data_IF_364350686470
#
_entry.id   IF_364350686470
#
_cell.length_a   1.000
_cell.length_b   1.000
_cell.length_c   1.000
_cell.angle_alpha   90.00
_cell.angle_beta   90.00
_cell.angle_gamma   90.00
#
_symmetry.space_group_name_H-M   'P 1'
#
loop_
_entity.id
_entity.type
_entity.pdbx_description
1 polymer ?
#
# COMPACT_ATOMS: atom_id res chain seq x y z
N UNK A 1 -4.20 -21.71 -49.29
CA UNK A 1 -4.57 -20.77 -50.80
C UNK A 1 -6.07 -20.31 -50.19
N UNK A 2 -7.09 -20.84 -50.08
CA UNK A 2 -8.42 -20.62 -49.98
C UNK A 2 -8.72 -19.56 -48.74
N UNK A 3 -7.84 -19.61 -47.57
CA UNK A 3 -8.23 -17.78 -46.63
C UNK A 3 -7.87 -16.66 -46.86
N UNK A 4 -7.00 -16.85 -47.93
CA UNK A 4 -5.90 -15.70 -48.85
C UNK A 4 -7.13 -15.26 -49.72
N UNK A 5 -7.64 -15.78 -51.01
CA UNK A 5 -8.32 -15.41 -51.85
C UNK A 5 -10.26 -15.11 -51.24
N UNK A 6 -10.17 -15.60 -49.87
CA UNK A 6 -11.39 -15.05 -49.16
C UNK A 6 -11.20 -13.85 -48.67
N UNK A 7 -10.43 -13.70 -47.92
CA UNK A 7 -10.26 -12.30 -47.31
C UNK A 7 -9.95 -10.82 -48.64
N UNK A 8 -8.97 -11.10 -49.51
CA UNK A 8 -8.96 -10.52 -51.19
C UNK A 8 -10.26 -10.11 -51.78
N UNK A 9 -10.99 -10.67 -52.06
CA UNK A 9 -12.37 -10.90 -52.56
C UNK A 9 -13.55 -10.26 -51.54
N UNK A 10 -13.49 -10.72 -50.52
CA UNK A 10 -14.15 -9.63 -49.37
C UNK A 10 -14.32 -8.42 -49.61
N UNK A 11 -12.60 -7.67 -49.83
CA UNK A 11 -12.36 -6.36 -50.23
C UNK A 11 -12.29 -5.80 -51.43
N UNK A 12 -13.05 -6.70 -52.66
CA UNK A 12 -12.83 -6.66 -53.80
C UNK A 12 -11.60 -6.63 -55.10
N UNK A 13 -10.77 -7.10 -54.05
CA UNK A 13 -9.74 -7.20 -54.63
C UNK A 13 -9.00 -8.41 -55.23
N UNK A 14 -8.54 -8.70 -57.01
CA UNK A 14 -8.32 -9.93 -57.33
C UNK A 14 -6.66 -9.95 -57.20
N UNK A 15 -6.47 -11.46 -55.83
CA UNK A 15 -5.45 -12.03 -55.63
C UNK A 15 -4.29 -12.18 -56.62
N UNK A 16 -4.70 -11.89 -57.69
CA UNK A 16 -3.44 -12.47 -59.26
C UNK A 16 -2.76 -11.15 -59.48
N UNK A 17 -3.62 -9.49 -59.15
CA UNK A 17 -2.92 -8.55 -59.38
C UNK A 17 -2.09 -8.11 -58.44
N UNK A 18 -2.25 -8.73 -57.10
CA UNK A 18 -1.41 -7.91 -56.03
C UNK A 18 -0.38 -7.69 -56.18
N UNK A 19 0.80 -6.50 -55.65
CA UNK A 19 2.15 -6.46 -55.73
C UNK A 19 2.49 -7.89 -54.85
N UNK A 20 4.18 -8.38 -54.99
CA UNK A 20 4.26 -9.43 -54.39
C UNK A 20 4.58 -8.77 -52.75
N UNK A 21 5.13 -7.83 -52.44
CA UNK A 21 5.04 -6.96 -51.00
C UNK A 21 4.13 -7.00 -50.23
N UNK A 22 2.64 -6.96 -50.89
CA UNK A 22 1.41 -6.84 -50.13
C UNK A 22 0.71 -8.58 -49.96
N UNK A 23 1.36 -9.01 -50.90
CA UNK A 23 0.70 -10.72 -50.51
C UNK A 23 1.92 -11.10 -49.34
N UNK A 24 3.25 -10.88 -49.13
CA UNK A 24 4.07 -11.12 -48.12
C UNK A 24 3.95 -10.65 -46.58
N UNK A 25 3.43 -9.35 -46.65
CA UNK A 25 2.66 -8.57 -45.72
C UNK A 25 1.50 -8.87 -45.13
N UNK A 26 0.29 -9.42 -45.99
CA UNK A 26 -0.86 -10.10 -45.17
C UNK A 26 -0.21 -11.23 -44.54
N UNK A 27 0.88 -12.37 -44.48
CA UNK A 27 1.69 -13.32 -44.10
C UNK A 27 2.05 -12.68 -42.84
N UNK A 28 3.04 -11.60 -42.91
CA UNK A 28 3.91 -11.17 -41.95
C UNK A 28 2.97 -10.51 -40.21
N UNK A 29 2.15 -9.37 -41.14
CA UNK A 29 1.20 -8.94 -40.20
C UNK A 29 0.26 -9.89 -39.26
N UNK A 30 -0.15 -10.82 -39.33
CA UNK A 30 -0.97 -11.42 -38.54
C UNK A 30 -0.23 -12.15 -37.49
N UNK A 31 1.64 -12.57 -38.43
CA UNK A 31 2.25 -13.66 -37.42
C UNK A 31 2.38 -12.43 -36.26
N UNK A 32 2.54 -11.40 -36.26
CA UNK A 32 3.42 -9.80 -35.60
C UNK A 32 2.12 -9.93 -34.41
N UNK A 33 0.99 -9.77 -35.24
CA UNK A 33 -0.22 -9.73 -33.84
C UNK A 33 0.08 -10.89 -32.81
N UNK A 34 -0.28 -11.84 -33.41
CA UNK A 34 -0.03 -13.14 -32.55
C UNK A 34 1.18 -13.02 -31.62
N UNK A 35 2.41 -12.75 -32.11
CA UNK A 35 3.71 -12.55 -31.12
C UNK A 35 3.30 -11.37 -30.52
N UNK A 36 2.91 -10.29 -30.74
CA UNK A 36 2.88 -9.23 -29.95
C UNK A 36 1.57 -9.36 -28.57
N UNK A 37 0.45 -10.32 -29.06
CA UNK A 37 -0.30 -10.83 -28.28
C UNK A 37 -0.55 -11.66 -27.44
N UNK A 38 0.81 -12.28 -27.52
CA UNK A 38 1.04 -13.36 -27.36
C UNK A 38 2.11 -13.04 -25.74
N UNK A 39 3.14 -11.92 -26.06
CA UNK A 39 4.20 -11.14 -25.60
C UNK A 39 2.87 -10.66 -24.66
N UNK A 40 2.59 -9.62 -24.49
CA UNK A 40 1.08 -9.40 -24.14
C UNK A 40 0.67 -9.45 -22.76
N UNK A 41 -0.52 -11.35 -22.98
CA UNK A 41 -0.62 -12.46 -22.13
C UNK A 41 0.53 -12.72 -21.43
N UNK A 42 1.59 -13.12 -21.96
CA UNK A 42 2.56 -13.59 -20.65
C UNK A 42 3.06 -12.65 -20.08
N UNK A 43 3.13 -10.81 -20.38
CA UNK A 43 3.29 -9.76 -19.79
C UNK A 43 2.19 -9.64 -18.50
N UNK A 44 1.18 -9.89 -18.84
CA UNK A 44 0.08 -10.03 -18.09
C UNK A 44 -0.13 -11.19 -16.94
N UNK A 45 0.50 -12.11 -17.66
CA UNK A 45 0.08 -13.28 -16.52
C UNK A 45 1.16 -13.96 -15.78
N UNK A 46 2.89 -13.02 -16.40
CA UNK A 46 3.57 -12.77 -15.50
C UNK A 46 3.75 -11.95 -14.18
N UNK A 47 2.84 -10.62 -14.73
CA UNK A 47 2.73 -9.64 -13.40
C UNK A 47 1.63 -10.31 -12.31
N UNK A 48 1.10 -11.00 -13.41
CA UNK A 48 -0.48 -11.95 -12.03
C UNK A 48 -0.14 -12.85 -11.31
N UNK A 49 0.99 -13.81 -12.10
CA UNK A 49 1.69 -14.95 -10.99
C UNK A 49 2.80 -14.34 -10.05
N UNK A 50 3.66 -13.15 -10.46
CA UNK A 50 4.01 -12.44 -9.29
C UNK A 50 3.42 -12.00 -8.01
N UNK A 51 2.44 -11.58 -8.37
CA UNK A 51 1.66 -11.18 -7.56
C UNK A 51 1.00 -11.96 -6.86
N UNK A 52 0.67 -13.44 -7.41
CA UNK A 52 0.17 -14.66 -6.49
C UNK A 52 1.30 -15.20 -5.63
N UNK A 53 2.57 -15.11 -5.92
CA UNK A 53 3.62 -15.78 -5.64
C UNK A 53 3.66 -15.11 -3.80
N UNK A 54 3.23 -14.06 -3.98
CA UNK A 54 3.69 -13.42 -2.74
C UNK A 54 2.96 -13.85 -1.53
N UNK A 55 1.63 -13.72 -2.50
CA UNK A 55 0.06 -13.90 -1.62
C UNK A 55 0.13 -15.89 -1.36
N UNK A 56 1.00 -16.62 -1.85
CA UNK A 56 1.03 -17.99 -1.53
C UNK A 56 1.82 -18.23 -0.12
N UNK A 57 2.47 -17.85 0.36
CA UNK A 57 3.35 -18.34 1.68
C UNK A 57 2.60 -17.63 2.95
N UNK A 58 1.61 -17.16 2.90
CA UNK A 58 0.66 -17.32 3.92
C UNK A 58 1.56 -16.53 5.10
N UNK A 59 1.45 -16.30 6.73
CA UNK A 59 1.95 -15.56 7.70
C UNK A 59 3.43 -16.36 7.90
N UNK A 60 4.34 -15.30 7.13
CA UNK A 60 5.33 -15.70 7.19
C UNK A 60 5.96 -15.18 9.09
N UNK A 61 6.55 -16.30 10.02
CA UNK A 61 7.01 -15.85 11.21
C UNK A 61 8.36 -16.89 11.57
N UNK A 62 8.83 -16.11 12.18
CA UNK A 62 10.65 -16.96 12.53
C UNK A 62 10.88 -17.40 13.76
N UNK A 63 10.00 -16.65 14.63
CA UNK A 63 9.95 -16.63 16.25
C UNK A 63 11.87 -16.80 16.57
N UNK A 64 11.92 -16.03 17.44
CA UNK A 64 13.51 -15.11 18.07
C UNK A 64 13.26 -15.33 19.32
N UNK A 65 13.83 -16.19 20.02
CA UNK A 65 14.08 -16.51 21.70
C UNK A 65 14.83 -15.18 22.27
N UNK A 66 15.12 -14.35 21.65
CA UNK A 66 15.97 -13.28 22.33
C UNK A 66 14.75 -11.88 22.37
N UNK A 67 13.97 -11.97 21.74
CA UNK A 67 12.74 -10.70 21.46
C UNK A 67 11.72 -11.67 22.72
N UNK A 68 11.31 -9.78 23.42
CA UNK A 68 10.02 -10.05 24.51
C UNK A 68 9.10 -10.25 23.63
N UNK A 69 8.12 -10.30 24.67
CA UNK A 69 6.34 -10.25 23.74
C UNK A 69 6.44 -8.84 23.49
N UNK A 70 6.49 -7.69 24.38
CA UNK A 70 7.04 -5.85 23.70
C UNK A 70 7.50 -5.67 22.69
N UNK A 71 8.34 -6.60 22.35
CA UNK A 71 9.39 -6.39 21.31
C UNK A 71 8.45 -7.02 19.92
N UNK A 72 8.30 -8.03 20.22
CA UNK A 72 7.05 -8.79 19.19
C UNK A 72 5.68 -8.27 18.99
N UNK A 73 5.65 -7.26 20.21
CA UNK A 73 4.20 -6.59 19.70
C UNK A 73 4.67 -5.27 19.06
N UNK A 74 5.42 -4.37 19.38
CA UNK A 74 5.94 -3.63 18.39
C UNK A 74 6.56 -3.84 16.76
N UNK A 75 6.77 -5.57 16.90
CA UNK A 75 7.47 -5.40 15.17
C UNK A 75 5.76 -5.54 14.42
N UNK A 76 5.22 -6.20 15.13
CA UNK A 76 3.60 -6.44 14.80
C UNK A 76 2.70 -5.62 14.24
N UNK A 77 3.18 -4.50 14.54
CA UNK A 77 2.29 -3.34 14.17
C UNK A 77 2.99 -2.94 12.69
N UNK A 78 4.12 -3.64 11.91
CA UNK A 78 4.04 -3.67 10.84
C UNK A 78 3.68 -5.21 10.19
N UNK A 79 3.38 -5.69 10.71
CA UNK A 79 2.73 -7.23 10.33
C UNK A 79 2.32 -7.32 8.70
N UNK A 80 0.90 -6.32 9.00
CA UNK A 80 0.18 -6.56 7.51
C UNK A 80 0.70 -6.14 6.62
N UNK A 81 1.39 -4.76 6.47
CA UNK A 81 2.55 -4.70 5.24
C UNK A 81 4.17 -5.77 4.81
N UNK A 82 4.42 -5.98 5.88
CA UNK A 82 5.21 -6.91 5.92
C UNK A 82 4.69 -8.03 5.16
N UNK A 83 3.93 -8.56 5.40
CA UNK A 83 2.83 -10.11 5.03
C UNK A 83 2.84 -9.29 3.69
N UNK A 84 2.44 -8.66 3.36
CA UNK A 84 1.71 -8.23 2.02
C UNK A 84 3.17 -8.04 1.42
N UNK A 85 4.15 -7.65 1.72
CA UNK A 85 5.66 -7.78 0.72
C UNK A 85 6.18 -8.98 0.62
N UNK A 86 5.82 -9.95 1.60
CA UNK A 86 6.35 -11.37 1.79
C UNK A 86 7.09 -11.47 2.59
N UNK A 87 7.93 -10.64 3.90
CA UNK A 87 8.73 -10.71 4.63
C UNK A 87 7.81 -11.34 6.09
N UNK A 88 9.23 -11.43 6.65
CA UNK A 88 8.64 -12.30 8.31
C UNK A 88 7.98 -11.05 9.34
N UNK A 89 7.01 -11.59 9.86
CA UNK A 89 5.62 -10.21 10.61
C UNK A 89 6.52 -10.03 12.00
N UNK A 90 7.03 -11.18 12.59
CA UNK A 90 7.72 -11.11 14.02
C UNK A 90 9.49 -11.27 14.73
N UNK A 91 9.31 -10.94 13.47
CA UNK A 91 11.65 -10.35 13.53
C UNK A 91 12.07 -9.17 13.25
N UNK A 92 13.14 -8.38 13.30
CA UNK A 92 13.54 -7.27 13.36
C UNK A 92 13.52 -7.51 11.54
N UNK A 93 14.10 -8.14 11.08
CA UNK A 93 14.84 -8.42 9.67
C UNK A 93 13.37 -9.00 8.84
N UNK A 94 13.15 -8.34 8.16
CA UNK A 94 11.86 -9.04 7.13
C UNK A 94 11.81 -9.96 6.18
N UNK A 95 13.36 -10.15 6.11
CA UNK A 95 14.17 -11.11 5.19
C UNK A 95 12.88 -10.85 3.80
N UNK A 96 12.88 -9.66 3.27
CA UNK A 96 12.13 -9.47 1.82
C UNK A 96 13.11 -9.97 0.75
N UNK A 97 12.48 -10.58 -0.31
CA UNK A 97 13.17 -11.09 -1.53
C UNK A 97 13.64 -9.75 -2.06
N UNK A 98 14.95 -9.69 -2.76
CA UNK A 98 15.92 -8.71 -2.77
C UNK A 98 15.20 -7.78 -4.06
N UNK A 99 14.70 -8.60 -5.24
CA UNK A 99 13.63 -7.64 -5.91
C UNK A 99 12.51 -7.29 -5.71
N UNK A 100 11.81 -7.26 -4.73
CA UNK A 100 10.51 -7.12 -3.84
C UNK A 100 11.43 -6.42 -3.24
N UNK A 101 12.27 -6.18 -1.88
CA UNK A 101 13.00 -4.75 -1.38
C UNK A 101 13.11 -3.86 -1.98
N UNK A 102 13.88 -3.80 -3.50
CA UNK A 102 14.41 -2.57 -4.16
C UNK A 102 12.88 -1.91 -5.21
N UNK A 103 11.70 -2.98 -5.09
CA UNK A 103 10.23 -2.36 -5.77
C UNK A 103 9.74 -1.24 -4.47
N UNK A 104 9.86 -1.75 -3.22
CA UNK A 104 9.52 -1.14 -1.90
C UNK A 104 10.15 0.16 -2.12
N UNK A 105 11.40 -0.16 -1.69
CA UNK A 105 12.51 1.09 -1.20
C UNK A 105 12.33 2.33 -2.60
N UNK A 106 12.95 1.48 -3.06
CA UNK A 106 13.48 2.79 -4.28
C UNK A 106 12.07 3.01 -5.36
N UNK A 107 11.68 1.99 -5.80
CA UNK A 107 10.34 2.83 -6.50
C UNK A 107 8.80 3.12 -5.84
N UNK A 108 8.86 2.50 -4.89
CA UNK A 108 7.59 2.97 -4.12
C UNK A 108 8.10 4.24 -2.98
N UNK A 109 8.92 4.09 -2.42
CA UNK A 109 9.26 5.53 -1.47
C UNK A 109 10.78 6.51 -2.02
N UNK A 110 11.06 6.10 -3.11
CA UNK A 110 12.57 6.64 -3.25
C UNK A 110 13.60 6.24 -2.64
N UNK A 111 13.62 5.30 -1.77
CA UNK A 111 14.98 5.18 -0.78
C UNK A 111 15.93 4.51 -1.78
N UNK A 112 16.99 5.15 -2.21
CA UNK A 112 18.21 4.90 -2.50
C UNK A 112 19.56 4.98 -1.93
N UNK A 113 19.33 6.06 -0.71
CA UNK A 113 20.23 6.11 0.74
C UNK A 113 20.00 6.11 1.04
N UNK A 114 21.10 5.56 2.51
CA UNK A 114 20.63 6.43 3.70
C UNK A 114 20.28 7.49 4.40
N UNK A 115 20.44 8.46 3.63
CA UNK A 115 20.00 9.98 3.79
C UNK A 115 18.26 10.19 3.35
N UNK A 116 17.85 9.32 2.30
CA UNK A 116 16.67 9.47 1.74
C UNK A 116 15.62 8.09 2.99
N UNK A 117 16.54 7.06 3.41
CA UNK A 117 15.75 6.71 4.42
C UNK A 117 15.61 7.45 6.01
N UNK A 118 16.48 8.44 6.12
CA UNK A 118 16.39 9.06 7.23
C UNK A 118 14.96 10.16 7.16
N UNK A 119 15.36 10.31 5.98
CA UNK A 119 14.27 11.46 5.84
C UNK A 119 12.46 11.23 5.83
N UNK A 120 12.56 10.12 4.32
CA UNK A 120 11.34 9.09 4.59
C UNK A 120 10.90 9.04 6.52
N UNK A 121 11.87 8.19 7.06
CA UNK A 121 11.36 7.54 8.48
C UNK A 121 10.98 8.68 9.35
N UNK A 122 11.95 10.42 9.08
CA UNK A 122 11.64 10.77 9.61
C UNK A 122 9.87 11.56 9.30
N UNK A 123 9.80 11.93 8.43
CA UNK A 123 8.46 12.07 7.93
C UNK A 123 7.37 11.23 7.94
N UNK A 124 7.59 10.00 8.05
CA UNK A 124 6.60 8.87 9.05
C UNK A 124 6.27 8.92 10.35
N UNK A 125 7.53 9.16 10.91
CA UNK A 125 7.31 10.10 12.15
C UNK A 125 6.36 10.76 12.84
N UNK A 126 5.71 11.52 12.09
CA UNK A 126 4.86 12.45 11.80
C UNK A 126 3.32 11.64 11.67
N UNK A 127 3.14 10.81 11.35
CA UNK A 127 2.05 10.12 11.01
C UNK A 127 0.87 10.91 10.12
N UNK A 128 1.83 11.43 8.97
CA UNK A 128 1.06 12.20 7.61
C UNK A 128 -0.38 12.13 7.34
N UNK A 129 -0.24 10.77 7.44
CA UNK A 129 -1.75 10.65 6.71
C UNK A 129 -2.85 11.09 8.10
N UNK A 130 -2.82 10.70 9.05
CA UNK A 130 -3.30 11.01 10.49
C UNK A 130 -3.77 12.79 10.86
N UNK A 131 -2.17 13.39 10.73
CA UNK A 131 -2.39 15.10 10.39
C UNK A 131 -3.20 15.29 9.84
N UNK A 132 -3.30 15.06 8.25
CA UNK A 132 -4.83 15.71 7.03
C UNK A 132 -5.63 14.78 7.49
N UNK A 133 -6.26 14.17 8.69
CA UNK A 133 -7.14 13.13 8.22
C UNK A 133 -8.87 13.96 8.60
N UNK A 134 -8.73 14.95 9.71
CA UNK A 134 -9.68 16.11 9.70
C UNK A 134 -10.24 17.12 8.62
N UNK A 135 -9.08 17.63 7.96
CA UNK A 135 -9.52 17.70 6.18
C UNK A 135 -9.92 17.02 5.23
N UNK A 136 -9.46 15.80 5.04
CA UNK A 136 -10.61 14.40 4.54
C UNK A 136 -11.69 14.61 4.92
N UNK A 137 -11.61 14.41 6.02
CA UNK A 137 -13.33 13.88 6.77
C UNK A 137 -14.05 15.76 6.42
N UNK A 138 -13.79 16.66 6.91
CA UNK A 138 -14.25 17.99 6.25
C UNK A 138 -14.83 18.09 4.91
N UNK A 139 -13.86 17.62 4.00
CA UNK A 139 -13.93 17.69 2.31
C UNK A 139 -14.89 16.67 2.08
N UNK A 140 -15.02 15.30 2.75
CA UNK A 140 -16.65 14.08 2.54
C UNK A 140 -17.45 15.32 3.23
N UNK A 141 -17.69 15.44 4.25
CA UNK A 141 -19.04 16.09 4.63
C UNK A 141 -19.75 17.24 4.15
N UNK A 142 -18.77 18.11 3.64
CA UNK A 142 -19.31 19.66 3.60
C UNK A 142 -19.30 19.97 1.93
N UNK A 143 -19.87 20.47 0.88
CA UNK A 143 -19.69 21.23 -0.18
C UNK A 143 -18.58 22.37 -0.20
N UNK A 144 -18.42 23.19 0.62
CA UNK A 144 -18.23 24.56 0.66
C UNK A 144 -16.18 24.25 1.20
N UNK A 145 -15.91 24.29 -0.04
CA UNK A 145 -14.45 24.21 -1.01
C UNK A 145 -13.89 25.00 0.15
N UNK A 146 -13.87 26.53 0.25
CA UNK A 146 -13.37 27.51 0.90
C UNK A 146 -13.24 27.57 2.18
N UNK A 147 -13.88 26.72 2.85
CA UNK A 147 -13.95 25.91 4.47
C UNK A 147 -12.48 25.22 4.65
N UNK A 148 -12.93 23.81 3.85
CA UNK A 148 -11.79 23.08 4.01
C UNK A 148 -10.53 23.39 3.61
N UNK A 149 -10.51 24.57 2.44
CA UNK A 149 -8.93 25.19 1.91
C UNK A 149 -9.10 25.96 2.76
N UNK A 150 -9.21 27.39 3.99
CA UNK A 150 -8.86 28.12 4.80
C UNK A 150 -8.28 27.04 5.85
N UNK A 151 -8.49 25.88 6.18
CA UNK A 151 -8.27 24.67 7.46
C UNK A 151 -6.63 24.33 6.86
N UNK A 152 -6.71 24.26 5.79
CA UNK A 152 -5.61 23.29 5.01
C UNK A 152 -4.39 24.75 4.97
N UNK A 153 -5.00 26.01 4.98
CA UNK A 153 -3.70 27.00 4.76
C UNK A 153 -3.51 27.13 6.03
N UNK A 154 -4.57 27.20 6.87
CA UNK A 154 -4.30 27.62 8.32
C UNK A 154 -2.95 26.58 8.93
N UNK A 155 -3.06 25.46 8.42
CA UNK A 155 -1.93 24.29 8.98
C UNK A 155 -0.90 24.66 7.89
N UNK A 156 -1.06 24.39 7.09
CA UNK A 156 -0.25 25.12 5.73
C UNK A 156 1.29 26.49 6.26
N UNK A 157 0.36 27.04 7.07
CA UNK A 157 0.97 28.35 7.66
C UNK A 157 2.49 27.91 8.48
N UNK A 158 2.07 26.92 9.16
CA UNK A 158 3.11 26.60 9.48
C UNK A 158 4.92 25.75 9.93
N UNK A 159 4.87 25.55 8.01
CA UNK A 159 6.13 25.18 7.24
C UNK A 159 6.60 26.42 6.34
N UNK A 160 7.63 26.38 6.47
CA UNK A 160 8.41 27.73 5.81
C UNK A 160 8.08 27.83 3.88
N UNK A 161 7.69 26.60 3.64
CA UNK A 161 6.96 27.08 1.85
C UNK A 161 5.86 26.44 2.10
N UNK A 162 4.72 27.64 3.08
CA UNK A 162 3.60 27.22 2.68
C UNK A 162 2.88 27.35 2.17
N UNK A 163 2.87 28.14 0.88
CA UNK A 163 2.35 27.30 -0.64
C UNK A 163 2.13 26.21 -1.19
N UNK A 164 3.79 25.62 -1.21
CA UNK A 164 4.03 24.26 -1.85
C UNK A 164 3.37 23.17 -0.66
N UNK A 165 3.09 23.19 1.03
CA UNK A 165 2.53 22.75 1.42
C UNK A 165 1.21 22.76 1.62
N UNK A 166 0.76 24.21 1.39
CA UNK A 166 -1.26 23.61 0.61
C UNK A 166 -1.41 22.98 -0.27
N UNK A 167 -0.32 23.53 -1.31
CA UNK A 167 -0.78 22.48 -2.86
C UNK A 167 -1.16 21.53 -2.30
N UNK A 168 0.47 20.90 -1.75
CA UNK A 168 0.67 19.29 -1.63
C UNK A 168 -0.53 18.44 -0.68
N UNK A 169 -0.84 19.04 0.49
CA UNK A 169 -1.81 18.91 1.35
C UNK A 169 -3.52 19.18 0.75
N UNK A 170 -3.49 20.13 0.31
CA UNK A 170 -5.14 19.89 -0.78
C UNK A 170 -5.04 18.88 -1.78
N UNK A 171 -3.82 18.74 -2.32
CA UNK A 171 -4.15 17.62 -3.46
C UNK A 171 -4.68 16.32 -2.78
N UNK A 172 -3.30 15.77 -1.59
CA UNK A 172 -4.05 14.69 -0.70
C UNK A 172 -5.37 14.44 -0.43
N UNK A 173 -5.81 15.93 0.33
CA UNK A 173 -7.19 15.94 0.79
C UNK A 173 -8.33 15.29 -0.67
N UNK A 174 -8.09 15.88 -1.03
CA UNK A 174 -8.92 16.00 -2.49
C UNK A 174 -9.33 14.65 -2.66
N UNK A 175 -7.89 13.66 -3.19
CA UNK A 175 -8.06 12.69 -3.77
C UNK A 175 -8.48 11.19 -2.47
N UNK A 176 -7.78 11.83 -1.37
CA UNK A 176 -8.58 11.17 -0.07
C UNK A 176 -9.87 11.08 -0.21
N UNK A 177 -10.18 12.40 0.08
CA UNK A 177 -11.99 12.43 -0.07
C UNK A 177 -12.74 11.64 -1.01
N UNK A 178 -12.27 12.16 -2.16
CA UNK A 178 -13.18 11.20 -3.62
C UNK A 178 -12.47 9.76 -3.28
N UNK A 179 -12.01 9.56 -2.74
CA UNK A 179 -11.49 7.51 -2.32
C UNK A 179 -12.61 7.26 -1.46
N UNK A 180 -12.72 8.19 0.16
CA UNK A 180 -13.51 7.68 0.77
C UNK A 180 -15.18 7.73 0.39
N UNK A 181 -15.26 8.44 -0.50
CA UNK A 181 -16.65 8.78 -0.93
C UNK A 181 -17.13 7.96 -1.70
N UNK A 182 -16.34 7.11 -2.66
CA UNK A 182 -16.05 5.78 -3.64
C UNK A 182 -15.83 4.73 -3.23
N UNK A 183 -15.53 4.70 -1.55
CA UNK A 183 -15.35 3.62 -0.56
C UNK A 183 -16.39 3.46 0.37
N UNK A 184 -17.15 3.81 1.01
CA UNK A 184 -17.85 4.49 1.93
C UNK A 184 -18.88 2.98 2.34
N UNK A 185 -19.41 2.67 1.09
CA UNK A 185 -20.66 1.38 1.23
C UNK A 185 -19.45 0.37 1.42
N UNK A 186 -18.13 -0.16 0.75
CA UNK A 186 -17.36 -0.68 1.09
C UNK A 186 -16.81 -0.93 2.18
N UNK A 187 -16.40 -0.02 3.31
CA UNK A 187 -15.53 0.02 4.45
C UNK A 187 -16.86 -0.50 5.25
N UNK A 188 -17.72 0.11 5.29
CA UNK A 188 -19.80 -0.52 5.89
C UNK A 188 -19.66 -1.74 5.95
N UNK A 189 -19.70 -2.20 4.76
CA UNK A 189 -20.16 -3.58 4.39
C UNK A 189 -18.89 -4.73 4.99
N UNK A 190 -17.64 -4.14 5.11
CA UNK A 190 -16.44 -5.24 5.76
C UNK A 190 -16.27 -4.92 6.84
N UNK A 191 -16.95 -4.35 7.81
CA UNK A 191 -17.44 -4.33 9.22
C UNK A 191 -16.02 -3.27 9.63
N UNK A 192 -15.75 -2.26 8.45
CA UNK A 192 -14.39 -1.37 9.37
C UNK A 192 -14.72 -0.16 10.11
N UNK A 193 -15.77 0.55 9.72
CA UNK A 193 -16.55 0.95 9.88
C UNK A 193 -18.20 0.76 10.32
N UNK A 194 -19.00 1.43 10.75
CA UNK A 194 -20.42 1.38 10.91
C UNK A 194 -20.65 2.73 10.89
N UNK A 195 -20.84 3.80 11.18
CA UNK A 195 -20.69 5.09 11.02
C UNK A 195 -19.80 6.49 10.29
N UNK A 196 -20.16 7.45 9.57
CA UNK A 196 -19.08 8.33 9.28
C UNK A 196 -18.31 9.26 10.33
N UNK A 197 -18.99 8.71 11.44
CA UNK A 197 -18.30 9.46 12.61
C UNK A 197 -17.47 8.19 13.28
N UNK A 198 -17.80 7.63 13.17
CA UNK A 198 -16.07 6.15 13.45
C UNK A 198 -15.24 6.43 12.27
N UNK A 199 -14.94 7.39 11.36
CA UNK A 199 -13.77 7.66 10.36
C UNK A 199 -13.14 8.39 11.07
N UNK A 200 -13.43 9.03 12.07
CA UNK A 200 -12.50 10.64 13.18
C UNK A 200 -11.93 9.48 14.25
N UNK A 201 -13.18 8.59 14.57
CA UNK A 201 -13.11 8.17 16.04
C UNK A 201 -11.68 6.92 16.11
N UNK A 202 -11.76 6.36 15.23
CA UNK A 202 -11.23 5.25 14.57
C UNK A 202 -9.62 5.57 14.02
N UNK A 203 -9.80 6.75 13.47
CA UNK A 203 -8.47 7.46 12.69
C UNK A 203 -7.78 6.32 12.03
N UNK A 204 -6.24 7.09 11.28
CA UNK A 204 -5.54 6.21 10.32
C UNK A 204 -4.31 5.98 10.84
N UNK A 205 -4.24 6.43 11.94
CA UNK A 205 -2.80 6.23 12.20
C UNK A 205 -2.13 4.60 12.77
N UNK A 206 -2.88 3.71 12.58
CA UNK A 206 -2.23 2.58 12.06
C UNK A 206 -1.52 2.13 10.79
N UNK A 207 -2.48 2.81 9.78
CA UNK A 207 -1.60 2.84 8.49
C UNK A 207 -0.36 3.94 7.98
N UNK A 208 0.11 4.43 9.24
CA UNK A 208 1.19 5.21 9.32
C UNK A 208 2.36 4.67 9.99
N UNK A 209 1.71 4.38 11.03
CA UNK A 209 2.44 3.52 12.02
C UNK A 209 3.23 2.07 11.45
N UNK A 210 2.51 1.53 10.73
CA UNK A 210 2.92 0.10 9.88
C UNK A 210 3.47 0.80 9.11
N UNK A 211 3.64 1.83 8.09
CA UNK A 211 4.87 2.07 7.01
C UNK A 211 5.73 2.42 8.00
N UNK A 212 6.18 3.21 9.03
CA UNK A 212 6.93 3.60 9.57
C UNK A 212 7.43 2.11 10.29
N UNK A 213 7.15 1.44 10.70
CA UNK A 213 7.46 0.22 10.96
C UNK A 213 8.31 -0.73 10.24
N UNK A 214 7.25 -1.38 9.10
CA UNK A 214 8.46 -2.24 7.52
C UNK A 214 9.07 -1.07 6.91
N UNK A 215 8.76 0.36 6.90
CA UNK A 215 10.38 0.80 6.07
C UNK A 215 10.92 0.61 6.85
N UNK A 216 11.21 0.86 7.88
CA UNK A 216 12.38 1.23 9.25
C UNK A 216 13.24 -0.33 8.30
N UNK A 217 12.47 -1.05 8.71
CA UNK A 217 12.93 -2.80 8.66
C UNK A 217 13.74 -2.81 7.56
N UNK A 218 12.99 -2.38 6.54
CA UNK A 218 13.21 -2.49 4.92
C UNK A 218 14.52 -1.79 4.94
N UNK A 219 14.62 -0.61 5.27
CA UNK A 219 15.85 0.03 5.00
C UNK A 219 16.77 -0.54 6.16
N UNK A 220 16.83 -1.15 6.93
CA UNK A 220 17.71 -2.16 8.24
C UNK A 220 18.00 -3.04 7.28
N UNK A 221 17.15 -3.82 6.51
CA UNK A 221 17.89 -4.91 5.75
C UNK A 221 18.59 -4.78 4.63
N UNK A 222 18.33 -3.54 4.05
CA UNK A 222 19.29 -2.60 3.05
C UNK A 222 20.58 -2.39 3.76
N UNK A 223 20.85 -2.15 5.18
CA UNK A 223 21.84 -1.66 5.54
C UNK A 223 22.05 -0.26 5.53
N UNK A 224 21.11 0.43 5.08
CA UNK A 224 20.95 1.83 5.53
C UNK A 224 21.09 2.37 6.67
N UNK A 225 20.13 1.84 8.05
CA UNK A 225 19.78 2.17 9.00
C UNK A 225 20.35 1.34 9.79
N UNK A 226 21.02 1.47 11.22
CA UNK A 226 21.20 0.52 11.91
C UNK A 226 20.46 0.06 13.06
N UNK A 227 20.92 -0.74 13.40
CA UNK A 227 19.74 -2.26 14.51
C UNK A 227 19.39 -0.91 15.23
N UNK A 228 19.61 0.06 15.87
CA UNK A 228 19.05 0.75 16.77
C UNK A 228 17.96 1.76 16.19
N UNK A 229 18.94 2.71 15.53
CA UNK A 229 18.06 3.41 14.10
C UNK A 229 16.52 2.63 13.63
N UNK A 230 16.25 1.36 13.49
CA UNK A 230 15.33 0.63 13.35
C UNK A 230 14.62 0.04 14.25
N UNK A 231 15.04 0.15 15.77
CA UNK A 231 14.15 -0.06 16.78
C UNK A 231 13.74 1.20 17.29
N UNK A 232 14.26 2.51 17.17
CA UNK A 232 13.69 3.74 17.70
C UNK A 232 12.47 3.60 16.43
N UNK A 233 12.41 3.29 15.60
CA UNK A 233 11.69 3.51 14.35
C UNK A 233 10.31 2.61 14.84
N UNK A 234 10.79 1.37 14.86
CA UNK A 234 9.31 0.34 15.55
C UNK A 234 8.65 0.94 16.76
N UNK A 235 9.32 1.37 17.64
CA UNK A 235 9.08 1.50 19.02
C UNK A 235 8.29 2.28 19.42
N UNK A 236 8.48 3.70 17.97
CA UNK A 236 7.64 4.74 18.26
C UNK A 236 6.68 4.59 16.81
N UNK A 237 6.26 3.46 16.24
CA UNK A 237 5.41 3.07 15.57
C UNK A 237 4.47 2.65 16.77
N UNK A 238 4.73 1.89 17.50
CA UNK A 238 4.11 1.28 18.46
C UNK A 238 3.58 2.28 19.73
N UNK A 239 4.09 3.14 19.99
CA UNK A 239 3.59 4.21 20.89
C UNK A 239 2.88 5.37 19.67
N UNK A 240 2.66 5.25 18.47
CA UNK A 240 1.81 5.84 17.89
C UNK A 240 0.66 4.81 17.49
N UNK A 241 0.96 4.28 17.15
CA UNK A 241 -0.90 2.89 17.52
C UNK A 241 -1.40 2.79 18.69
N UNK A 242 -0.57 2.72 20.19
CA UNK A 242 -1.23 2.63 21.07
C UNK A 242 -1.83 4.43 21.40
N UNK A 243 -1.08 5.34 21.18
CA UNK A 243 -1.84 6.36 22.08
C UNK A 243 -3.48 6.69 20.90
N UNK A 244 -3.64 5.49 20.11
CA UNK A 244 -4.82 5.73 19.59
C UNK A 244 -5.73 5.09 20.39
N UNK A 245 -5.69 4.38 21.62
CA UNK A 245 -6.57 4.00 22.22
C UNK A 245 -7.57 2.63 21.55
N UNK A 246 -6.85 1.78 20.75
CA UNK A 246 -7.20 0.75 20.28
C UNK A 246 -7.39 -0.27 21.46
N UNK A 247 -8.09 -1.35 21.58
CA UNK A 247 -8.40 -2.63 22.49
C UNK A 247 -8.37 -3.45 21.99
N UNK A 248 -8.02 -3.78 20.60
CA UNK A 248 -7.78 -4.87 20.01
C UNK A 248 -7.03 -4.96 18.88
N UNK A 249 -6.15 -5.68 17.93
CA UNK A 249 -5.31 -5.75 16.84
C UNK A 249 -6.85 -5.85 16.07
N UNK A 250 -7.98 -5.67 16.34
CA UNK A 250 -8.75 -5.78 15.01
C UNK A 250 -9.42 -4.67 14.98
N UNK A 251 -9.19 -3.66 15.59
CA UNK A 251 -9.01 -1.77 15.76
C UNK A 251 -8.43 -1.75 15.29
N UNK A 252 -6.89 -2.34 15.32
CA UNK A 252 -5.59 -1.62 14.86
C UNK A 252 -5.51 -1.99 13.41
N UNK A 253 -6.39 -2.80 12.87
CA UNK A 253 -6.93 -3.26 11.38
C UNK A 253 -7.34 -2.46 10.70
N UNK A 254 -8.22 -2.17 11.42
CA UNK A 254 -9.45 -1.52 10.99
C UNK A 254 -9.18 -0.08 10.54
N UNK A 255 -8.08 0.54 11.73
CA UNK A 255 -7.86 2.02 11.22
C UNK A 255 -6.28 1.70 10.19
N UNK A 256 -5.66 0.77 9.97
CA UNK A 256 -5.16 0.26 8.98
C UNK A 256 -5.58 0.28 7.63
N UNK A 257 -6.73 -0.06 7.52
CA UNK A 257 -7.43 -0.50 6.48
C UNK A 257 -8.24 0.45 5.66
N UNK A 258 -8.66 1.61 6.88
CA UNK A 258 -9.36 2.85 6.18
C UNK A 258 -7.89 3.87 6.36
N UNK A 259 -7.01 3.66 6.35
CA UNK A 259 -5.86 4.51 5.81
C UNK A 259 -5.33 4.37 4.53
N UNK A 260 -5.34 2.96 4.43
CA UNK A 260 -5.21 2.18 3.01
C UNK A 260 -6.11 2.64 2.03
N UNK A 261 -7.21 2.57 2.14
CA UNK A 261 -8.91 3.17 1.29
C UNK A 261 -8.56 4.65 0.71
N UNK A 262 -7.67 5.43 1.99
CA UNK A 262 -7.62 6.94 2.18
C UNK A 262 -7.03 6.95 0.41
N UNK A 263 -5.48 6.41 0.77
CA UNK A 263 -4.55 6.43 0.11
C UNK A 263 -4.82 5.48 -1.61
N UNK A 264 -5.62 4.70 -1.96
CA UNK A 264 -5.51 3.80 -2.81
C UNK A 264 -7.23 4.15 -3.27
N UNK A 265 -7.97 4.18 -2.71
CA UNK A 265 -9.24 3.94 -3.46
C UNK A 265 -9.87 2.79 -2.87
N UNK A 266 -8.98 1.56 -1.96
CA UNK A 266 -9.29 -0.07 -2.38
C UNK A 266 -8.57 -0.38 -1.32
N UNK A 267 -9.46 -1.12 -0.49
CA UNK A 267 -9.14 -2.10 1.04
C UNK A 267 -8.89 -3.15 0.84
N UNK A 268 -7.72 -3.56 -0.31
CA UNK A 268 -7.22 -5.02 -0.82
C UNK A 268 -6.18 -6.12 0.07
N UNK A 269 -6.49 -5.81 1.29
CA UNK A 269 -5.88 -5.95 2.91
C UNK A 269 -6.59 -7.33 3.65
N UNK A 270 -8.25 -6.69 3.29
CA UNK A 270 -8.98 -7.49 4.43
C UNK A 270 -8.54 -9.05 4.74
N UNK A 271 -8.19 -10.05 3.79
CA UNK A 271 -8.10 -11.22 3.51
C UNK A 271 -6.11 -11.10 3.93
N UNK A 272 -5.63 -10.23 4.16
CA UNK A 272 -4.01 -10.23 5.39
C UNK A 272 -4.74 -10.22 6.62
N UNK A 273 -5.08 -9.10 6.85
CA UNK A 273 -5.75 -8.68 8.51
C UNK A 273 -6.54 -9.92 8.67
N UNK A 274 -7.67 -10.41 8.46
CA UNK A 274 -8.21 -12.31 8.89
C UNK A 274 -7.25 -13.40 9.07
N UNK A 275 -6.36 -13.24 8.28
CA UNK A 275 -5.17 -14.20 8.20
C UNK A 275 -4.45 -14.14 9.59
N UNK A 276 -3.87 -12.90 9.90
CA UNK A 276 -3.15 -12.20 11.03
C UNK A 276 -4.12 -12.26 12.38
N UNK A 277 -5.15 -12.07 12.09
CA UNK A 277 -6.10 -12.02 13.15
C UNK A 277 -6.37 -13.61 13.64
N UNK A 278 -6.62 -14.22 12.41
CA UNK A 278 -7.08 -15.90 12.86
C UNK A 278 -6.17 -16.98 13.00
N UNK A 279 -5.05 -16.86 12.43
CA UNK A 279 -3.84 -17.94 12.33
C UNK A 279 -3.02 -17.93 13.80
N UNK A 280 -2.89 -18.77 14.52
CA UNK A 280 -2.26 -19.32 15.79
C UNK A 280 -1.06 -18.74 15.49
N UNK A 281 -0.34 -18.73 14.37
CA UNK A 281 0.82 -18.66 13.96
C UNK A 281 1.00 -16.84 14.34
N UNK A 282 0.24 -16.28 13.65
CA UNK A 282 0.43 -15.18 13.43
C UNK A 282 1.14 -14.46 14.93
N UNK A 283 1.77 -13.78 14.42
CA UNK A 283 1.91 -12.81 15.53
C UNK A 283 1.37 -12.05 16.45
N UNK A 284 -0.10 -11.34 15.90
CA UNK A 284 -1.61 -10.56 16.09
C UNK A 284 -2.06 -11.74 16.86
N UNK A 285 -1.94 -13.40 17.22
CA UNK A 285 -2.45 -14.38 17.92
C UNK A 285 -1.70 -15.17 18.70
N UNK A 286 -0.25 -14.90 18.54
CA UNK A 286 0.67 -15.42 19.96
C UNK A 286 0.42 -14.17 20.77
N UNK A 287 0.83 -13.14 20.58
CA UNK A 287 1.03 -11.85 21.59
C UNK A 287 -0.44 -11.08 21.50
N UNK A 288 -1.36 -11.22 22.10
CA UNK A 288 -2.93 -10.23 22.53
C UNK A 288 -2.29 -8.89 22.14
N UNK A 289 -3.01 -7.96 22.03
CA UNK A 289 -3.00 -6.29 21.83
C UNK A 289 -2.81 -6.24 23.63
N UNK A 290 -2.18 -5.51 24.07
CA UNK A 290 -1.95 -4.79 25.32
C UNK A 290 -2.40 -3.16 25.44
N UNK A 291 -3.37 -3.14 26.14
CA UNK A 291 -3.20 -1.53 26.50
C UNK A 291 -2.26 -1.27 27.49
N UNK A 292 -1.17 -0.30 26.91
CA UNK A 292 -0.19 0.21 28.00
C UNK A 292 -1.06 0.87 29.05
N UNK A 293 -1.19 0.63 30.48
CA UNK A 293 -1.58 0.99 31.51
C UNK A 293 -1.02 2.63 31.68
N UNK A 294 -2.02 3.55 31.77
CA UNK A 294 -1.74 4.95 31.71
C UNK A 294 -0.43 5.09 33.19
#
# INVERSE_FOLDING_TARGET
>A
MEFFDYFTRLFGMDPTQLPVYVRVMTFIVPIVIVVYVICLVVRIVRKSVKAIRHIRLGVRTKEDASLSADSVRAIAVGALYAYQQGGYTDVMYPDIEESRLNTLLTKWWGIDSREDAIETLNYLCNAPTQQILPFVYAAYKTSDKDEVSKMIMDYASQYEDAEEAFRSIAEKVRTQSDNLKGQIKELVSDGIISSDEDIRDLGVIAWDAGRLNLVARASLQKGYISDEECLECVNHAYAMAQSAGFNSWKDFANSYMLGRTLWNGDCNMSGLAQDLLAKAESPWGRYAWENQSK
#
